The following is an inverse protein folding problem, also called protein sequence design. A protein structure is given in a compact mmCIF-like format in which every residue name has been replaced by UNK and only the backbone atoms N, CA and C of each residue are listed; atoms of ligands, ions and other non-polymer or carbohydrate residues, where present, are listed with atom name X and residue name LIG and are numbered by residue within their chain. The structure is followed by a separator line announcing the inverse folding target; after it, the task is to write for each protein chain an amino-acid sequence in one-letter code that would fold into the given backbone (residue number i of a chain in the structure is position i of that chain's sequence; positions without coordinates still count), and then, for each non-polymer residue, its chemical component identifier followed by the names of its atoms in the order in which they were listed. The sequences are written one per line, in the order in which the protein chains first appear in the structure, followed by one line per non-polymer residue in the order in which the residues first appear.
data_IF_219122623737
#
_entry.id   IF_219122623737
#
_cell.length_a   1.000
_cell.length_b   1.000
_cell.length_c   1.000
_cell.angle_alpha   90.00
_cell.angle_beta   90.00
_cell.angle_gamma   90.00
#
_symmetry.space_group_name_H-M   'P 1'
#
loop_
_entity.id
_entity.type
_entity.pdbx_description
1 polymer ?
#
# COMPACT_ATOMS: atom_id res chain seq x y z
N UNK A 1 -14.39 -1.60 -4.51
CA UNK A 1 -13.60 -2.81 -4.51
C UNK A 1 -13.06 -2.32 -2.96
N UNK A 2 -12.95 -3.23 -2.06
CA UNK A 2 -13.01 -2.88 -0.44
C UNK A 2 -13.55 -1.53 0.54
N UNK A 3 -14.02 -1.01 -0.10
CA UNK A 3 -15.02 0.26 0.42
C UNK A 3 -13.91 1.38 0.59
N UNK A 4 -13.94 2.23 1.43
CA UNK A 4 -13.50 3.51 1.37
C UNK A 4 -12.27 3.76 2.39
N UNK A 5 -12.05 2.46 3.30
CA UNK A 5 -11.39 2.83 4.07
C UNK A 5 -10.09 1.32 3.87
N UNK A 6 -10.02 0.41 3.52
CA UNK A 6 -9.79 -0.22 2.77
C UNK A 6 -9.36 -0.20 1.58
N UNK A 7 -8.39 0.02 0.85
CA UNK A 7 -7.77 0.32 -0.48
C UNK A 7 -6.77 -0.46 -1.32
N UNK A 8 -7.07 -1.08 -2.28
CA UNK A 8 -6.20 -1.71 -3.31
C UNK A 8 -5.14 -0.65 -3.52
N UNK A 9 -4.05 -1.63 -4.48
CA UNK A 9 -2.59 -1.16 -4.71
C UNK A 9 -2.85 -0.09 -5.48
N UNK A 10 -4.34 0.18 -6.61
CA UNK A 10 -4.01 1.55 -7.52
C UNK A 10 -4.41 2.42 -6.94
N UNK A 11 -5.37 2.19 -5.86
CA UNK A 11 -6.12 3.22 -5.22
C UNK A 11 -5.21 4.11 -4.14
N UNK A 12 -4.22 3.27 -3.49
CA UNK A 12 -3.42 3.47 -2.54
C UNK A 12 -2.40 4.85 -3.34
N UNK A 13 -1.97 4.34 -4.61
CA UNK A 13 -0.93 4.72 -5.39
C UNK A 13 -1.15 6.16 -5.65
N UNK A 14 -3.04 6.39 -6.46
CA UNK A 14 -3.42 8.02 -6.15
C UNK A 14 -3.74 8.48 -5.04
N UNK A 15 -4.07 7.93 -4.15
CA UNK A 15 -3.84 8.58 -3.02
C UNK A 15 -2.33 9.31 -1.91
N UNK A 16 -1.55 8.48 -2.46
CA UNK A 16 0.01 8.78 -2.51
C UNK A 16 0.45 9.86 -3.48
N UNK A 17 -0.39 10.09 -4.57
CA UNK A 17 0.19 11.25 -5.62
C UNK A 17 1.66 10.10 -6.64
N UNK A 18 1.60 8.94 -6.36
CA UNK A 18 2.53 8.50 -6.96
C UNK A 18 1.78 7.18 -8.54
N UNK A 19 2.91 7.05 -9.36
CA UNK A 19 2.58 5.92 -10.02
C UNK A 19 2.05 4.63 -9.76
N UNK A 20 1.58 4.06 -10.18
CA UNK A 20 0.80 2.18 -10.02
C UNK A 20 2.11 1.83 -10.43
N UNK A 21 3.24 1.66 -11.21
CA UNK A 21 4.44 0.90 -11.44
C UNK A 21 5.31 1.45 -10.77
N UNK A 22 5.40 2.58 -9.60
CA UNK A 22 6.46 2.69 -8.68
C UNK A 22 5.85 2.78 -7.02
N UNK A 23 4.75 2.48 -6.96
CA UNK A 23 3.92 1.71 -5.97
C UNK A 23 4.42 -0.13 -6.02
N UNK A 24 4.52 -0.60 -7.03
CA UNK A 24 5.65 -2.27 -7.27
C UNK A 24 6.12 -2.04 -6.73
N UNK A 25 7.25 -1.23 -6.99
CA UNK A 25 8.58 -0.98 -6.48
C UNK A 25 8.48 -1.21 -4.75
N UNK A 26 7.66 0.36 -4.17
CA UNK A 26 7.39 0.21 -3.07
C UNK A 26 6.93 -1.34 -2.50
N UNK A 27 5.95 -1.72 -2.92
CA UNK A 27 5.68 -3.44 -2.34
C UNK A 27 6.97 -4.20 -2.28
N UNK A 28 7.58 -4.18 -2.95
CA UNK A 28 9.05 -5.00 -3.15
C UNK A 28 9.74 -4.66 -2.16
N UNK A 29 9.74 -3.18 -1.91
CA UNK A 29 11.13 -2.85 -0.67
C UNK A 29 10.22 -3.06 0.86
N UNK A 30 9.71 -4.28 1.03
CA UNK A 30 8.56 -4.37 2.67
C UNK A 30 7.08 -3.33 2.62
N UNK A 31 6.17 -2.29 2.09
CA UNK A 31 5.56 -1.81 1.89
C UNK A 31 4.30 -2.61 2.54
N UNK A 32 3.84 -2.34 3.16
CA UNK A 32 2.76 -3.14 4.68
C UNK A 32 1.35 -3.24 3.80
N UNK A 33 1.07 -4.68 3.32
CA UNK A 33 -0.53 -4.80 3.23
C UNK A 33 -0.99 -5.71 4.04
N UNK A 34 -2.07 -5.91 3.57
CA UNK A 34 -2.81 -7.17 4.89
C UNK A 34 -3.70 -8.08 3.28
N UNK A 35 -4.27 -8.93 3.68
CA UNK A 35 -4.06 -9.83 2.60
C UNK A 35 -5.43 -11.18 3.47
N UNK A 36 -6.29 -11.63 2.83
CA UNK A 36 -7.26 -12.84 3.41
C UNK A 36 -6.78 -13.89 3.55
N UNK A 37 -6.39 -14.48 3.93
CA UNK A 37 -5.39 -15.97 3.82
C UNK A 37 -4.56 -16.24 2.82
N UNK A 38 -4.01 -17.35 2.44
CA UNK A 38 -3.04 -17.73 1.56
C UNK A 38 -3.54 -16.98 0.32
N UNK A 39 -4.27 -16.68 -0.27
CA UNK A 39 -5.08 -16.58 -1.74
C UNK A 39 -5.73 -15.25 -2.54
N UNK A 40 -5.79 -14.67 -0.75
CA UNK A 40 -6.83 -13.66 -0.99
C UNK A 40 -6.26 -12.40 -1.80
N UNK A 41 -6.71 -11.38 -2.16
CA UNK A 41 -5.98 -10.01 -3.00
C UNK A 41 -5.88 -9.00 -1.49
N UNK A 42 -4.61 -8.91 -1.80
CA UNK A 42 -3.84 -7.57 -1.00
C UNK A 42 -4.98 -6.58 -1.39
N UNK A 43 -4.84 -5.75 0.10
CA UNK A 43 -5.19 -4.67 0.04
C UNK A 43 -4.50 -3.73 1.11
N UNK A 44 -4.46 -2.84 1.49
CA UNK A 44 -4.22 -1.74 2.50
C UNK A 44 -4.43 -0.45 2.98
N UNK A 45 -4.14 -0.18 4.37
CA UNK A 45 -4.78 0.59 5.09
C UNK A 45 -3.61 1.69 4.85
N UNK A 46 -4.29 2.95 4.61
CA UNK A 46 -3.60 4.27 3.67
C UNK A 46 -2.52 4.82 4.89
N UNK A 47 -3.03 4.68 6.09
CA UNK A 47 -2.24 5.28 7.07
C UNK A 47 -1.04 4.33 7.44
N UNK A 48 -1.31 3.19 7.50
CA UNK A 48 0.06 1.72 7.79
C UNK A 48 1.29 2.35 6.53
N UNK A 49 0.50 2.38 5.43
CA UNK A 49 2.02 2.95 4.56
C UNK A 49 2.50 4.10 4.54
N UNK A 50 1.54 4.88 4.84
CA UNK A 50 2.12 6.72 5.06
C UNK A 50 3.05 6.32 6.46
N UNK A 51 2.73 6.16 7.62
CA UNK A 51 3.78 6.04 8.58
C UNK A 51 5.01 4.87 8.12
N UNK A 52 4.82 3.88 7.69
CA UNK A 52 6.27 2.96 6.87
C UNK A 52 7.16 3.80 5.86
N UNK A 53 6.63 4.49 5.17
CA UNK A 53 7.05 5.67 4.40
C UNK A 53 7.67 6.66 4.72
N UNK A 54 7.37 7.57 6.59
CA UNK A 54 7.75 8.05 7.06
C UNK A 54 9.54 7.27 7.75
N UNK A 55 9.07 6.40 7.97
CA UNK A 55 10.16 5.65 9.00
C UNK A 55 11.48 5.19 8.02
N UNK A 56 10.97 4.77 7.21
CA UNK A 56 11.61 4.36 5.95
C UNK A 56 12.50 5.57 5.02
N UNK A 57 12.04 6.60 4.94
CA UNK A 57 12.65 7.74 4.58
C UNK A 57 14.03 8.10 5.68
N UNK A 58 13.90 7.64 7.22
CA UNK A 58 14.89 8.06 7.72
C UNK A 58 15.88 6.96 7.86
N UNK A 59 16.55 6.39 7.07
CA UNK A 59 17.38 5.50 6.82
C UNK A 59 18.48 6.00 5.78
#
# INVERSE_FOLDING_TARGET
MFGTELLNARQVAQKLGISYTYFFKLRRNGCPYHQLGNQGRKYYVLKEVQDWLLVSSQR
#
